data_IF_684722413840
#
_entry.id   IF_684722413840
#
_cell.length_a   1.000
_cell.length_b   1.000
_cell.length_c   1.000
_cell.angle_alpha   90.00
_cell.angle_beta   90.00
_cell.angle_gamma   90.00
#
_symmetry.space_group_name_H-M   'P 1'
#
loop_
_entity.id
_entity.type
_entity.pdbx_description
1 polymer ?
#
# COMPACT_ATOMS: atom_id res chain seq x y z
N UNK A 1 -15.68 -2.78 16.05
CA UNK A 1 -16.11 -3.40 14.78
C UNK A 1 -15.11 -3.30 13.65
N UNK A 2 -14.81 -4.62 12.85
CA UNK A 2 -13.81 -4.90 12.07
C UNK A 2 -13.21 -3.73 10.88
N UNK A 3 -12.52 -3.29 11.12
CA UNK A 3 -11.62 -2.26 9.83
C UNK A 3 -11.58 -2.35 8.30
N UNK A 4 -11.48 -4.16 7.91
CA UNK A 4 -11.64 -4.81 6.72
C UNK A 4 -12.52 -6.14 7.59
N UNK A 5 -13.35 -6.67 6.42
CA UNK A 5 -13.72 -7.81 6.31
C UNK A 5 -13.89 -8.63 4.80
N UNK A 6 -13.35 -9.70 4.82
CA UNK A 6 -12.94 -10.18 3.71
C UNK A 6 -14.38 -11.45 3.65
N UNK A 7 -15.17 -11.43 2.80
CA UNK A 7 -16.11 -12.94 2.48
C UNK A 7 -15.87 -13.60 1.66
N UNK A 8 -15.49 -14.88 1.50
CA UNK A 8 -15.66 -16.13 0.75
C UNK A 8 -14.86 -15.20 -0.42
N UNK A 9 -13.90 -14.56 -0.36
CA UNK A 9 -13.38 -14.03 -1.75
C UNK A 9 -12.63 -14.55 -2.86
N UNK A 10 -13.49 -14.92 -4.13
CA UNK A 10 -12.82 -15.72 -5.08
C UNK A 10 -12.55 -14.60 -6.42
N UNK A 11 -11.27 -14.97 -7.11
CA UNK A 11 -10.82 -14.65 -8.49
C UNK A 11 -9.86 -15.37 -8.71
N UNK A 12 -10.08 -15.53 -10.61
CA UNK A 12 -9.66 -16.13 -11.41
C UNK A 12 -9.17 -14.87 -12.48
N UNK A 13 -8.01 -15.61 -13.43
CA UNK A 13 -7.56 -15.15 -14.38
C UNK A 13 -7.50 -16.11 -15.55
N UNK A 14 -7.91 -15.32 -16.80
CA UNK A 14 -8.10 -15.89 -18.39
C UNK A 14 -6.73 -15.85 -19.02
N UNK A 15 -5.72 -16.32 -19.14
CA UNK A 15 -4.80 -16.47 -20.15
C UNK A 15 -5.51 -16.06 -21.78
N UNK A 16 -5.44 -15.40 -21.98
CA UNK A 16 -6.64 -15.08 -23.50
C UNK A 16 -5.59 -15.96 -24.86
N UNK A 17 -4.11 -16.25 -24.84
CA UNK A 17 -3.26 -16.72 -25.31
C UNK A 17 -3.55 -18.26 -25.55
N UNK A 18 -3.54 -18.73 -24.27
CA UNK A 18 -3.77 -20.09 -23.65
C UNK A 18 -4.84 -21.11 -24.03
N UNK A 19 -5.88 -20.19 -23.71
CA UNK A 19 -7.02 -20.40 -23.03
C UNK A 19 -7.60 -21.15 -21.85
N UNK A 20 -5.96 -20.46 -20.72
CA UNK A 20 -6.29 -21.01 -19.88
C UNK A 20 -6.66 -20.27 -18.36
N UNK A 21 -7.31 -21.20 -17.74
CA UNK A 21 -7.98 -20.16 -16.56
C UNK A 21 -6.93 -20.50 -14.93
N UNK A 22 -6.80 -19.37 -14.10
CA UNK A 22 -5.71 -19.77 -13.49
C UNK A 22 -6.47 -19.08 -12.29
N UNK A 23 -6.46 -19.47 -11.14
CA UNK A 23 -7.17 -19.51 -9.45
C UNK A 23 -5.71 -18.66 -9.03
N UNK A 24 -6.85 -17.06 -9.26
CA UNK A 24 -5.87 -15.95 -8.52
C UNK A 24 -5.83 -16.44 -6.69
N UNK A 25 -7.36 -16.54 -6.36
CA UNK A 25 -7.39 -16.68 -5.08
C UNK A 25 -8.89 -17.50 -4.63
N UNK A 26 -9.52 -18.50 -4.12
CA UNK A 26 -10.48 -18.82 -3.84
C UNK A 26 -10.55 -19.59 -2.52
N UNK A 27 -12.58 -18.64 -2.33
CA UNK A 27 -13.25 -18.62 -0.51
C UNK A 27 -12.20 -18.23 0.83
N UNK A 28 -11.25 -17.21 0.14
CA UNK A 28 -10.91 -16.59 1.36
C UNK A 28 -11.98 -15.50 2.30
N UNK A 29 -11.48 -15.89 3.61
CA UNK A 29 -12.35 -15.41 4.35
C UNK A 29 -11.43 -14.76 5.19
N UNK A 30 -11.42 -13.56 6.04
CA UNK A 30 -10.85 -12.86 7.20
C UNK A 30 -11.28 -11.91 7.67
N UNK A 31 -10.62 -11.43 8.71
CA UNK A 31 -11.08 -9.44 9.39
C UNK A 31 -9.98 -8.74 9.92
N UNK A 32 -9.67 -7.31 9.68
CA UNK A 32 -8.82 -6.47 10.22
C UNK A 32 -9.31 -6.04 11.26
N UNK A 33 -8.55 -6.06 12.30
CA UNK A 33 -9.60 -5.18 13.62
C UNK A 33 -8.51 -3.50 13.13
N UNK A 34 -8.67 -2.21 13.92
CA UNK A 34 -8.27 -1.52 13.84
C UNK A 34 -6.58 -1.71 14.77
N UNK A 35 -5.81 -1.07 14.34
CA UNK A 35 -4.57 -1.16 14.84
C UNK A 35 -4.01 -2.86 14.77
N UNK A 36 -4.69 -3.83 14.08
CA UNK A 36 -3.81 -4.87 13.89
C UNK A 36 -3.03 -5.21 12.83
N UNK A 37 -2.52 -6.12 12.63
CA UNK A 37 -1.18 -6.36 11.68
C UNK A 37 -1.70 -7.58 11.76
N UNK A 38 -1.74 -8.16 10.28
CA UNK A 38 -2.02 -9.17 9.39
C UNK A 38 -1.15 -9.71 8.06
N UNK A 39 -0.49 -10.70 8.41
CA UNK A 39 0.40 -11.51 7.70
C UNK A 39 -0.47 -12.34 6.79
N UNK A 40 -0.28 -12.26 5.24
CA UNK A 40 -0.59 -13.13 4.36
C UNK A 40 0.81 -13.75 4.45
N UNK A 41 0.35 -14.98 4.37
CA UNK A 41 1.71 -16.00 3.94
C UNK A 41 1.69 -17.33 2.99
N UNK A 42 2.64 -17.49 2.40
CA UNK A 42 1.62 -19.11 1.19
C UNK A 42 2.88 -18.63 -0.10
N UNK A 43 2.69 -20.14 -0.77
CA UNK A 43 3.64 -20.15 -1.39
C UNK A 43 4.17 -18.81 -3.03
N UNK A 44 5.07 -18.75 -3.43
CA UNK A 44 5.27 -17.87 -4.76
C UNK A 44 3.69 -18.13 -5.79
N UNK A 45 2.95 -17.17 -6.34
CA UNK A 45 1.67 -17.61 -7.04
C UNK A 45 0.51 -17.90 -5.89
N UNK A 46 0.40 -18.18 -4.88
CA UNK A 46 -0.51 -18.55 -4.09
C UNK A 46 -1.88 -17.75 -4.15
N UNK A 47 -1.35 -15.93 -4.99
CA UNK A 47 -2.78 -15.20 -5.23
C UNK A 47 -2.66 -14.38 -3.80
N UNK A 48 -1.46 -13.92 -3.09
CA UNK A 48 -1.04 -13.15 -1.83
C UNK A 48 -1.77 -11.57 -2.55
N UNK A 49 -0.91 -11.38 -3.25
CA UNK A 49 -0.86 -9.84 -4.51
C UNK A 49 -2.70 -9.99 -4.63
N UNK A 50 -2.89 -11.22 -5.33
CA UNK A 50 -4.19 -11.08 -5.57
C UNK A 50 -5.57 -10.53 -5.04
N UNK A 51 -5.26 -10.55 -3.40
CA UNK A 51 -5.99 -10.46 -2.29
C UNK A 51 -6.05 -8.90 -2.34
N UNK A 52 -4.95 -8.47 -1.74
CA UNK A 52 -4.44 -7.53 -1.78
C UNK A 52 -4.96 -5.86 -3.02
N UNK A 53 -4.63 -6.62 -4.22
CA UNK A 53 -5.36 -6.08 -5.63
C UNK A 53 -6.67 -6.13 -5.44
N UNK A 54 -7.59 -7.00 -4.83
CA UNK A 54 -9.33 -6.61 -4.62
C UNK A 54 -9.05 -5.84 -3.68
N UNK A 55 -8.57 -5.95 -2.89
CA UNK A 55 -9.18 -4.84 -1.25
C UNK A 55 -8.80 -3.21 -2.29
N UNK A 56 -7.51 -3.27 -3.23
CA UNK A 56 -7.17 -1.76 -3.55
C UNK A 56 -8.10 -1.62 -4.81
N UNK A 57 -8.78 -2.80 -5.34
CA UNK A 57 -9.31 -2.51 -6.44
C UNK A 57 -9.29 -2.54 -8.09
N UNK A 58 -7.27 -3.07 -8.24
CA UNK A 58 -7.28 -3.03 -9.37
C UNK A 58 -7.53 -4.47 -9.88
N UNK A 59 -7.80 -4.88 -9.46
CA UNK A 59 -8.89 -6.41 -9.59
C UNK A 59 -10.34 -6.03 -8.89
N UNK A 60 -11.62 -6.82 -9.86
CA UNK A 60 -13.02 -6.97 -9.14
C UNK A 60 -12.67 -8.73 -9.14
N UNK A 61 -13.39 -8.79 -8.21
CA UNK A 61 -13.90 -10.41 -7.62
C UNK A 61 -14.79 -10.82 -8.11
N UNK A 62 -14.53 -12.33 -8.57
CA UNK A 62 -15.42 -13.08 -9.08
C UNK A 62 -16.68 -13.42 -8.25
N UNK A 63 -16.37 -13.89 -6.74
CA UNK A 63 -17.20 -14.06 -5.54
C UNK A 63 -16.62 -12.88 -4.39
N UNK A 64 -17.59 -13.24 -3.41
CA UNK A 64 -17.33 -12.52 -2.34
C UNK A 64 -17.57 -11.21 -2.24
N UNK A 65 -17.29 -10.51 -0.85
CA UNK A 65 -17.56 -9.42 -0.50
C UNK A 65 -15.99 -8.54 -0.05
N UNK A 66 -15.89 -7.39 0.02
CA UNK A 66 -14.78 -6.75 0.49
C UNK A 66 -15.57 -5.61 1.58
N UNK A 67 -15.70 -5.65 2.73
CA UNK A 67 -15.83 -4.87 3.49
C UNK A 67 -15.58 -3.42 4.16
N UNK A 68 -15.14 -2.52 4.30
CA UNK A 68 -14.42 -2.00 4.54
C UNK A 68 -15.48 -0.53 5.46
N UNK A 69 -14.66 -0.23 6.67
CA UNK A 69 -15.70 0.69 7.38
C UNK A 69 -14.66 2.23 7.11
N UNK A 70 -15.39 2.88 6.40
CA UNK A 70 -14.81 3.96 5.86
C UNK A 70 -15.17 5.41 7.06
N UNK A 71 -14.31 6.27 7.29
CA UNK A 71 -14.75 7.47 8.32
C UNK A 71 -15.95 8.41 7.45
N UNK A 72 -15.88 8.32 6.79
CA UNK A 72 -16.53 9.22 5.57
C UNK A 72 -17.90 8.57 5.37
N UNK A 73 -17.59 7.25 5.18
CA UNK A 73 -19.12 6.65 4.10
C UNK A 73 -19.65 5.09 5.04
N UNK A 74 -19.06 5.31 6.19
CA UNK A 74 -19.29 4.13 7.18
C UNK A 74 -18.84 2.74 6.41
N UNK A 75 -19.78 1.65 6.39
CA UNK A 75 -19.59 0.01 5.83
C UNK A 75 -19.89 0.68 4.72
N UNK A 76 -18.64 0.09 3.89
CA UNK A 76 -18.73 0.05 1.93
C UNK A 76 -17.96 -1.38 1.69
N UNK A 77 -19.05 -1.68 0.61
CA UNK A 77 -18.39 -2.88 0.02
C UNK A 77 -17.77 -2.46 -1.16
N UNK A 78 -16.36 -2.61 -0.78
CA UNK A 78 -15.42 -2.35 -2.37
C UNK A 78 -15.40 -2.91 -3.56
N UNK A 79 -16.15 -3.59 -3.35
CA UNK A 79 -16.33 -4.70 -4.35
C UNK A 79 -17.38 -3.77 -5.28
N UNK A 80 -18.59 -2.82 -5.19
CA UNK A 80 -18.92 -2.28 -5.55
C UNK A 80 -19.17 -0.78 -5.23
N UNK A 81 -18.55 -0.61 -4.71
CA UNK A 81 -17.96 0.92 -4.52
C UNK A 81 -17.99 1.65 -5.64
N UNK A 82 -18.74 3.16 -5.42
CA UNK A 82 -18.36 3.83 -6.69
C UNK A 82 -17.23 4.58 -7.08
N UNK A 83 -16.90 4.80 -8.37
CA UNK A 83 -15.37 5.08 -8.67
C UNK A 83 -15.13 6.34 -7.83
N UNK A 84 -15.85 7.20 -7.47
CA UNK A 84 -15.79 8.46 -6.48
C UNK A 84 -15.34 7.99 -5.19
N UNK A 85 -16.39 7.20 -4.56
CA UNK A 85 -15.95 6.52 -3.21
C UNK A 85 -14.16 6.02 -3.54
N UNK A 86 -14.27 5.12 -4.21
CA UNK A 86 -12.75 4.46 -4.71
C UNK A 86 -11.82 5.62 -4.38
N UNK A 87 -11.79 6.38 -4.99
CA UNK A 87 -10.87 7.56 -5.70
C UNK A 87 -10.29 7.91 -4.47
N UNK A 88 -11.49 8.77 -3.70
CA UNK A 88 -11.47 9.36 -2.10
C UNK A 88 -10.89 8.14 -0.92
N UNK A 89 -11.31 7.01 -1.05
CA UNK A 89 -10.21 5.89 -0.01
C UNK A 89 -9.03 5.91 -0.29
N UNK A 90 -8.49 5.90 -1.71
CA UNK A 90 -7.02 5.96 -2.36
C UNK A 90 -6.76 6.64 -1.60
N UNK A 91 -7.10 8.39 -1.62
CA UNK A 91 -6.90 9.20 -1.45
C UNK A 91 -6.20 9.45 -0.08
N UNK A 92 -7.35 9.31 0.88
CA UNK A 92 -6.97 9.59 2.38
C UNK A 92 -6.94 8.33 3.62
N UNK A 93 -8.00 7.30 2.89
CA UNK A 93 -8.17 6.18 4.28
C UNK A 93 -7.21 4.65 3.41
N UNK A 94 -6.72 4.67 2.82
CA UNK A 94 -6.20 3.81 2.24
C UNK A 94 -4.64 4.03 1.86
N UNK A 95 -3.76 3.13 2.31
CA UNK A 95 -2.01 3.36 1.39
C UNK A 95 -1.92 1.76 0.84
N UNK A 96 -1.10 1.74 -0.68
CA UNK A 96 -0.75 0.57 -1.01
C UNK A 96 1.05 1.31 -1.26
N UNK A 97 1.72 0.06 -0.64
CA UNK A 97 2.99 0.04 -1.03
C UNK A 97 2.95 -1.34 -2.29
N UNK A 98 3.78 -1.14 -2.93
CA UNK A 98 4.03 -2.14 -4.21
C UNK A 98 5.20 -2.78 -4.45
N UNK A 99 5.58 -3.74 -4.40
CA UNK A 99 6.99 -4.42 -4.69
C UNK A 99 7.66 -3.56 -5.48
N UNK A 100 7.55 -2.84 -6.44
CA UNK A 100 8.14 -2.10 -7.37
C UNK A 100 7.61 -0.77 -6.66
N UNK A 101 8.50 0.50 -6.53
CA UNK A 101 8.29 2.08 -6.68
C UNK A 101 7.95 2.16 -8.31
N UNK A 102 6.33 2.73 -8.11
CA UNK A 102 5.61 3.18 -9.37
C UNK A 102 6.41 4.70 -9.75
N UNK A 103 7.40 5.34 -9.42
CA UNK A 103 8.15 6.64 -9.46
C UNK A 103 8.15 7.04 -10.97
N UNK A 104 7.37 7.95 -11.65
CA UNK A 104 7.56 8.85 -12.57
C UNK A 104 8.89 8.98 -13.10
N UNK A 105 9.00 8.36 -14.70
CA UNK A 105 10.72 9.00 -14.86
C UNK A 105 10.87 10.73 -14.24
N UNK A 106 12.62 10.87 -13.91
CA UNK A 106 12.19 12.07 -13.63
C UNK A 106 11.53 12.96 -12.25
N UNK A 107 11.25 12.11 -11.38
CA UNK A 107 10.65 12.74 -9.76
C UNK A 107 12.13 12.29 -8.91
N UNK A 108 12.64 13.13 -8.34
CA UNK A 108 13.46 12.64 -6.54
C UNK A 108 12.82 12.01 -5.88
N UNK A 109 13.43 11.99 -5.06
CA UNK A 109 12.72 11.20 -3.91
C UNK A 109 12.18 12.07 -3.04
N UNK A 110 12.57 13.66 -2.85
CA UNK A 110 12.11 14.56 -2.48
C UNK A 110 10.44 14.91 -3.06
N UNK A 111 10.63 15.17 -4.23
CA UNK A 111 9.27 15.44 -5.35
C UNK A 111 7.97 14.16 -4.72
N UNK A 112 8.89 12.86 -4.85
CA UNK A 112 8.09 11.97 -4.42
C UNK A 112 6.71 12.09 -3.42
N UNK A 113 7.63 12.04 -2.09
CA UNK A 113 6.80 12.13 -1.07
C UNK A 113 5.90 13.85 -0.93
N UNK A 114 6.65 14.21 -1.10
CA UNK A 114 6.32 16.12 -1.68
C UNK A 114 4.87 16.01 -2.31
N UNK A 115 4.79 15.25 -3.29
CA UNK A 115 3.59 15.41 -4.31
C UNK A 115 2.83 14.39 -3.57
N UNK A 116 2.98 13.49 -2.59
CA UNK A 116 1.96 12.67 -1.34
C UNK A 116 1.47 13.62 -0.63
N UNK A 117 2.09 14.53 0.15
CA UNK A 117 1.71 15.24 1.02
C UNK A 117 0.73 16.48 0.56
N UNK A 118 1.25 16.78 -0.70
CA UNK A 118 -0.04 18.13 -1.51
C UNK A 118 -1.21 17.23 -1.78
N UNK A 119 -1.52 16.07 -2.04
CA UNK A 119 -2.61 15.37 -2.15
C UNK A 119 -3.35 15.14 -0.40
N UNK A 120 -2.10 14.90 0.41
CA UNK A 120 -3.28 15.18 1.53
C UNK A 120 -3.59 16.36 2.55
N UNK A 121 -2.95 17.43 2.36
CA UNK A 121 -2.77 17.91 2.99
C UNK A 121 -3.39 19.42 2.12
N UNK A 122 -3.26 19.22 1.05
CA UNK A 122 -3.82 20.67 -0.13
C UNK A 122 -2.83 21.60 -0.63
N UNK A 123 -2.72 22.05 -1.83
CA UNK A 123 -1.77 22.52 -2.40
C UNK A 123 -1.44 23.64 -1.95
N UNK A 124 -3.04 24.53 -0.76
CA UNK A 124 -2.67 25.87 -0.47
C UNK A 124 -1.60 25.92 0.93
N UNK A 125 -1.28 24.51 1.32
CA UNK A 125 -0.62 24.46 2.63
C UNK A 125 0.70 23.68 2.22
N UNK A 126 1.34 24.40 1.74
CA UNK A 126 2.37 24.09 0.70
C UNK A 126 3.48 23.60 2.32
N UNK A 127 3.88 25.07 2.62
CA UNK A 127 4.77 24.99 3.61
C UNK A 127 4.76 23.80 4.84
N UNK A 128 3.00 23.39 4.74
CA UNK A 128 3.04 22.61 5.90
C UNK A 128 3.70 20.80 5.44
N UNK A 129 3.09 20.79 3.68
CA UNK A 129 3.19 19.62 3.07
C UNK A 129 5.03 19.43 3.17
N UNK A 130 6.12 20.57 2.78
CA UNK A 130 6.90 20.27 2.41
C UNK A 130 8.23 19.99 4.00
N UNK A 131 7.01 20.44 5.15
CA UNK A 131 8.20 20.27 6.44
C UNK A 131 7.48 18.71 6.74
N UNK A 132 6.48 18.21 6.52
CA UNK A 132 5.83 17.04 6.91
C UNK A 132 6.81 16.07 5.65
N UNK A 133 7.43 16.42 4.77
CA UNK A 133 8.07 15.57 3.96
C UNK A 133 9.58 15.25 4.48
N UNK A 134 10.31 16.39 4.88
CA UNK A 134 11.17 16.24 5.36
C UNK A 134 11.20 15.48 6.75
N UNK A 135 10.19 15.90 7.34
CA UNK A 135 10.16 14.94 9.04
C UNK A 135 9.92 13.77 8.22
N UNK A 136 9.22 13.26 7.00
CA UNK A 136 8.87 11.89 7.11
C UNK A 136 9.98 11.44 5.99
N UNK A 137 10.73 12.08 5.56
CA UNK A 137 12.45 11.18 4.94
C UNK A 137 13.21 11.55 5.81
N UNK A 138 13.91 11.87 6.81
CA UNK A 138 14.43 11.54 8.16
C UNK A 138 14.07 10.70 8.73
N UNK A 139 12.49 10.15 9.11
CA UNK A 139 11.45 9.42 10.05
C UNK A 139 11.97 7.92 9.13
N UNK A 140 11.84 7.87 8.33
CA UNK A 140 12.22 6.34 7.30
C UNK A 140 13.98 6.37 7.04
N UNK A 141 14.90 7.17 7.55
CA UNK A 141 16.64 7.06 7.23
C UNK A 141 16.80 7.77 6.16
N UNK A 142 15.97 8.14 5.21
CA UNK A 142 16.52 8.25 3.63
C UNK A 142 17.67 9.47 4.00
N UNK A 143 18.54 9.17 4.04
CA UNK A 143 19.84 10.43 3.62
C UNK A 143 19.77 11.85 2.86
N UNK A 144 19.62 12.65 3.84
CA UNK A 144 19.13 13.76 3.06
C UNK A 144 19.78 14.15 1.51
N UNK A 145 21.07 13.17 1.68
CA UNK A 145 21.73 13.44 0.38
C UNK A 145 21.32 12.51 -1.10
N UNK A 146 20.38 11.75 -0.71
CA UNK A 146 19.47 11.06 -1.20
C UNK A 146 18.09 11.87 -1.68
N UNK A 147 17.87 12.91 -1.37
CA UNK A 147 16.71 13.11 -1.47
C UNK A 147 16.06 13.78 -2.81
N UNK A 148 17.37 14.37 -3.88
CA UNK A 148 17.33 15.61 -4.47
C UNK A 148 17.67 14.11 -5.57
N UNK A 149 18.03 13.17 -5.45
CA UNK A 149 18.06 12.02 -6.54
C UNK A 149 17.12 10.89 -7.31
N UNK A 150 16.78 10.49 -8.06
CA UNK A 150 15.84 9.87 -8.60
C UNK A 150 16.23 8.17 -7.88
N UNK A 151 14.92 7.73 -7.43
CA UNK A 151 14.95 6.67 -6.92
C UNK A 151 15.68 5.25 -7.95
N UNK A 152 16.02 5.46 -9.27
CA UNK A 152 16.36 4.80 -9.94
C UNK A 152 17.72 3.62 -9.32
N UNK A 153 18.25 5.05 -8.79
CA UNK A 153 19.78 4.90 -8.50
C UNK A 153 20.04 3.82 -7.05
N UNK A 154 18.98 3.91 -6.08
CA UNK A 154 18.21 3.31 -5.17
C UNK A 154 18.59 2.15 -4.95
N UNK A 155 19.03 1.58 -3.70
CA UNK A 155 19.26 0.31 -3.07
C UNK A 155 17.53 -0.26 -2.86
N UNK A 156 17.46 -1.40 -3.04
CA UNK A 156 15.95 -1.86 -2.92
C UNK A 156 15.45 -2.20 -1.59
N UNK A 157 16.26 -1.59 -0.43
CA UNK A 157 15.89 -1.07 1.00
C UNK A 157 15.26 0.45 1.24
N UNK A 158 16.38 1.18 0.31
CA UNK A 158 15.99 2.48 0.32
C UNK A 158 14.86 2.78 -0.69
N UNK A 159 14.41 2.27 -2.06
CA UNK A 159 13.36 2.04 -2.42
C UNK A 159 11.50 2.01 -1.91
N UNK A 160 12.08 0.84 -0.87
CA UNK A 160 11.41 0.54 -0.10
C UNK A 160 10.65 1.79 1.17
N UNK A 161 11.76 1.94 1.39
CA UNK A 161 11.74 3.15 2.96
C UNK A 161 11.01 4.77 2.10
N UNK A 162 11.25 4.82 1.17
CA UNK A 162 10.80 6.04 0.47
C UNK A 162 9.25 5.63 0.02
N UNK A 163 8.99 4.16 -0.53
CA UNK A 163 7.55 3.85 -0.88
C UNK A 163 6.67 3.70 0.56
N UNK A 164 7.32 3.78 1.26
CA UNK A 164 6.17 3.81 2.85
C UNK A 164 6.14 4.93 3.19
N UNK A 165 7.34 5.98 3.13
CA UNK A 165 7.22 7.18 3.71
C UNK A 165 5.91 7.99 2.37
N UNK A 166 5.77 7.96 1.28
CA UNK A 166 5.09 8.49 0.56
C UNK A 166 3.73 8.08 0.85
N UNK A 167 3.14 6.85 1.21
CA UNK A 167 2.31 5.98 1.68
C UNK A 167 1.63 6.42 2.61
N UNK A 168 2.82 6.48 4.13
CA UNK A 168 2.24 7.19 5.61
C UNK A 168 2.23 8.57 5.73
N UNK A 169 2.50 9.48 4.68
CA UNK A 169 2.37 10.81 4.52
C UNK A 169 1.07 11.21 4.94
N UNK A 170 -0.01 10.27 4.06
CA UNK A 170 -1.20 10.64 4.04
C UNK A 170 -2.03 9.77 5.24
N UNK A 171 -1.46 9.16 6.18
CA UNK A 171 -1.98 8.52 7.47
C UNK A 171 -2.98 7.83 7.02
N UNK A 172 -2.71 6.77 6.39
CA UNK A 172 -3.70 5.68 5.72
C UNK A 172 -4.37 4.88 7.40
N UNK A 173 -5.90 4.79 7.25
CA UNK A 173 -6.22 3.96 8.07
C UNK A 173 -5.80 2.48 7.95
N UNK A 174 -6.00 2.11 6.35
CA UNK A 174 -5.41 0.77 6.20
C UNK A 174 -4.31 0.54 4.97
N UNK A 175 -3.00 0.55 5.59
CA UNK A 175 -1.99 -0.02 5.19
C UNK A 175 -1.59 -1.13 4.18
N UNK A 176 -1.49 -1.47 3.00
CA UNK A 176 -1.37 -2.97 2.04
C UNK A 176 -0.02 -2.80 1.72
N UNK A 177 0.97 -3.84 2.21
CA UNK A 177 2.30 -3.89 1.90
C UNK A 177 2.11 -5.00 0.83
N UNK A 178 2.58 -5.27 -0.69
CA UNK A 178 2.28 -6.07 -1.68
C UNK A 178 3.99 -6.54 -1.57
N UNK A 179 4.22 -7.64 -1.08
CA UNK A 179 5.60 -8.34 -1.06
C UNK A 179 6.99 -7.45 -1.16
N UNK A 180 6.76 -6.57 0.52
CA UNK A 180 7.75 -5.69 0.63
C UNK A 180 9.29 -6.24 0.76
N UNK A 181 9.61 -7.51 0.82
CA UNK A 181 11.16 -7.67 0.76
C UNK A 181 11.43 -8.97 -0.38
N UNK A 182 10.45 -8.92 -1.50
CA UNK A 182 11.15 -9.99 -2.59
C UNK A 182 12.60 -10.03 -3.51
N UNK A 183 12.56 -8.08 -3.50
CA UNK A 183 13.78 -8.05 -4.15
C UNK A 183 15.07 -7.52 -3.57
N UNK A 184 14.97 -7.62 -1.92
CA UNK A 184 15.77 -7.34 -1.23
C UNK A 184 16.80 -8.53 -0.63
N UNK A 185 18.16 -8.42 -0.31
CA UNK A 185 19.04 -8.69 -0.17
C UNK A 185 18.78 -9.42 1.60
N UNK A 186 19.51 -10.28 2.27
CA UNK A 186 19.01 -10.70 3.43
C UNK A 186 19.42 -9.48 4.79
N UNK A 187 20.59 -8.41 4.33
CA UNK A 187 20.39 -7.39 5.27
C UNK A 187 19.17 -5.94 5.22
N UNK A 188 18.98 -5.89 3.83
CA UNK A 188 18.14 -6.04 3.73
C UNK A 188 16.67 -5.85 4.44
N UNK A 189 16.45 -6.91 4.31
CA UNK A 189 15.42 -7.88 4.66
C UNK A 189 15.00 -7.64 6.41
N UNK A 190 16.20 -7.48 6.89
CA UNK A 190 16.21 -7.19 8.59
C UNK A 190 15.55 -6.25 9.05
N UNK A 191 16.35 -4.96 8.30
CA UNK A 191 15.75 -3.39 8.23
C UNK A 191 14.24 -3.52 7.80
N UNK A 192 13.45 -3.82 6.84
CA UNK A 192 12.24 -3.93 6.22
C UNK A 192 11.25 -4.89 7.49
N UNK A 193 12.23 -5.68 8.24
CA UNK A 193 11.29 -6.64 9.45
C UNK A 193 11.40 -5.22 10.94
N UNK A 194 12.37 -5.13 10.75
CA UNK A 194 12.20 -3.74 12.00
C UNK A 194 11.56 -2.60 11.62
N UNK A 195 11.91 -2.17 10.42
CA UNK A 195 10.91 -1.15 10.63
C UNK A 195 9.33 -1.45 10.45
N UNK A 196 9.22 -2.44 9.91
CA UNK A 196 7.39 -2.74 10.04
C UNK A 196 7.11 -3.23 11.18
N UNK A 197 7.96 -3.83 12.45
CA UNK A 197 7.87 -3.80 13.96
C UNK A 197 7.28 -2.69 14.34
N UNK A 198 8.13 -0.87 14.06
CA UNK A 198 8.29 0.27 14.30
C UNK A 198 7.13 0.54 13.98
N UNK A 199 6.15 0.11 12.87
CA UNK A 199 5.15 0.37 12.44
C UNK A 199 3.63 0.09 13.52
N UNK A 200 4.15 -0.83 13.42
CA UNK A 200 3.26 -1.87 14.39
C UNK A 200 2.81 -1.23 15.40
N UNK A 201 4.28 -1.35 16.73
CA UNK A 201 3.80 -0.56 17.32
C UNK A 201 3.55 0.65 17.64
N UNK A 202 3.41 1.86 16.60
CA UNK A 202 3.01 2.96 16.53
C UNK A 202 1.48 3.05 15.83
N UNK A 203 0.99 2.14 15.46
CA UNK A 203 -0.41 1.86 15.18
C UNK A 203 -1.46 1.84 16.39
N UNK A 204 -0.82 0.93 17.65
CA UNK A 204 -1.04 0.71 18.73
C UNK A 204 -1.34 2.00 19.95
#
# INVERSE_FOLDING_TARGET
MALLSIEHLSKSFTLHRVGRRIQGCDDVSFSIQPGEFVGITGRSGSGKSTILRCIWRTNLPEAGRILYDSERFGLVDLCTATQRQMLYLRAYELGYVSQFLSALPRQTAYEIVLKSALEAFGVDDRARAEAETERMLRHFDLDEELWELYPRTFSGGEKLRLNIAAAMIKRPRLLLLDEPTASLDDASKLKVRELIEQLKERLR
#
